data_IF_727429448907
#
_entry.id   IF_727429448907
#
_cell.length_a   1.000
_cell.length_b   1.000
_cell.length_c   1.000
_cell.angle_alpha   90.00
_cell.angle_beta   90.00
_cell.angle_gamma   90.00
#
_symmetry.space_group_name_H-M   'P 1'
#
loop_
_entity.id
_entity.type
_entity.pdbx_description
1 polymer ?
#
# COMPACT_ATOMS: atom_id res chain seq x y z
N UNK A 1 14.92 5.30 3.26
CA UNK A 1 14.54 4.93 4.33
C UNK A 1 13.25 5.02 4.21
N UNK A 2 12.07 6.22 3.80
CA UNK A 2 10.65 6.53 3.70
C UNK A 2 9.92 5.30 2.66
N UNK A 3 10.76 5.15 1.90
CA UNK A 3 10.32 4.36 0.28
C UNK A 3 10.25 2.74 0.96
N UNK A 4 11.01 2.30 1.86
CA UNK A 4 11.36 1.07 2.45
C UNK A 4 9.88 0.87 3.21
N UNK A 5 9.56 1.80 4.21
CA UNK A 5 8.84 1.79 4.74
C UNK A 5 6.93 1.93 4.33
N UNK A 6 6.89 2.49 3.68
CA UNK A 6 5.77 2.79 2.61
C UNK A 6 5.19 1.44 1.95
N UNK A 7 6.65 0.58 1.27
CA UNK A 7 6.64 -1.21 0.39
C UNK A 7 5.94 -1.30 2.01
N UNK A 8 6.60 -1.52 3.21
CA UNK A 8 6.57 -2.67 4.10
C UNK A 8 4.75 -2.29 5.17
N UNK A 9 4.31 -1.09 4.71
CA UNK A 9 3.01 -0.38 5.13
C UNK A 9 1.98 -1.33 3.91
N UNK A 10 2.23 -1.37 3.17
CA UNK A 10 1.02 -1.38 1.93
C UNK A 10 1.27 -3.44 2.04
N UNK A 11 2.71 -3.42 2.05
CA UNK A 11 2.42 -5.30 1.89
C UNK A 11 2.03 -5.62 3.57
N UNK A 12 1.99 -5.03 4.23
CA UNK A 12 1.33 -5.39 5.36
C UNK A 12 -0.47 -5.34 5.30
N UNK A 13 -0.38 -4.32 4.96
CA UNK A 13 -1.74 -4.01 4.70
C UNK A 13 -2.64 -5.23 3.71
N UNK A 14 -2.03 -5.90 2.63
CA UNK A 14 -2.46 -6.33 1.74
C UNK A 14 -2.37 -7.77 2.25
N UNK A 15 -1.21 -8.38 3.09
CA UNK A 15 -1.20 -9.26 4.35
C UNK A 15 -2.07 -9.71 4.56
N UNK A 16 -2.68 -8.36 5.53
CA UNK A 16 -3.77 -8.39 6.56
C UNK A 16 -5.06 -8.55 6.18
N UNK A 17 -5.57 -8.09 4.50
CA UNK A 17 -6.73 -8.40 3.98
C UNK A 17 -6.56 -9.63 3.46
N UNK A 18 -5.55 -10.82 3.06
CA UNK A 18 -5.14 -11.48 2.90
C UNK A 18 -5.89 -12.88 3.81
N UNK A 19 -5.07 -12.51 4.67
CA UNK A 19 -4.70 -12.83 6.12
C UNK A 19 -6.42 -13.03 6.53
N UNK A 20 -7.46 -12.47 6.68
CA UNK A 20 -8.60 -12.03 7.01
C UNK A 20 -9.57 -12.65 6.07
N UNK A 21 -9.26 -12.92 4.93
CA UNK A 21 -10.10 -13.80 3.80
C UNK A 21 -9.75 -14.80 4.59
N UNK A 22 -9.04 -15.33 4.74
CA UNK A 22 -8.28 -17.08 4.67
C UNK A 22 -8.80 -17.19 6.17
N UNK A 23 -8.80 -16.51 7.12
CA UNK A 23 -9.44 -16.93 8.18
C UNK A 23 -10.87 -17.05 8.26
N UNK A 24 -11.54 -15.99 7.78
CA UNK A 24 -13.06 -16.18 7.65
C UNK A 24 -13.91 -17.09 6.41
N UNK A 25 -13.01 -17.62 5.77
CA UNK A 25 -13.40 -18.78 4.58
C UNK A 25 -13.98 -19.94 5.08
N UNK A 26 -14.89 -20.47 4.44
CA UNK A 26 -16.03 -21.17 4.97
C UNK A 26 -15.45 -22.55 4.40
N UNK A 27 -13.99 -22.36 3.87
CA UNK A 27 -13.51 -23.70 3.48
C UNK A 27 -12.10 -23.96 4.59
N UNK A 28 -12.58 -25.33 4.93
CA UNK A 28 -11.60 -25.73 6.27
C UNK A 28 -10.43 -25.61 5.53
N UNK A 29 -9.64 -26.45 4.12
CA UNK A 29 -8.32 -26.30 4.09
C UNK A 29 -7.80 -24.45 3.98
N UNK A 30 -8.36 -23.57 3.47
CA UNK A 30 -7.97 -22.41 3.33
C UNK A 30 -7.72 -21.57 4.65
N UNK A 31 -8.36 -22.03 5.81
CA UNK A 31 -8.46 -21.85 7.06
C UNK A 31 -7.48 -22.18 7.49
N UNK A 32 -6.77 -23.30 7.27
CA UNK A 32 -6.02 -24.14 8.13
C UNK A 32 -3.95 -23.62 7.09
N UNK A 33 -4.65 -22.47 6.04
CA UNK A 33 -3.32 -21.84 5.73
C UNK A 33 -3.16 -20.12 6.54
N UNK A 34 -4.04 -20.11 7.77
CA UNK A 34 -4.35 -18.75 8.21
C UNK A 34 -3.34 -18.82 9.64
N UNK A 35 -2.19 -19.62 9.21
CA UNK A 35 -1.24 -19.91 10.88
C UNK A 35 -0.84 -18.87 11.12
N UNK A 36 -0.23 -18.76 12.47
CA UNK A 36 0.26 -17.52 12.83
C UNK A 36 1.99 -18.10 12.03
N UNK A 37 2.31 -18.94 12.22
CA UNK A 37 3.52 -19.45 11.43
C UNK A 37 3.79 -19.00 10.12
N UNK A 38 2.60 -19.22 8.83
CA UNK A 38 2.47 -18.75 7.72
C UNK A 38 2.85 -17.17 7.55
N UNK A 39 2.44 -16.83 8.42
CA UNK A 39 1.55 -15.06 8.71
C UNK A 39 3.28 -14.48 9.21
N UNK A 40 3.83 -15.12 10.09
CA UNK A 40 5.76 -14.69 10.22
C UNK A 40 6.39 -14.61 9.33
N UNK A 41 6.25 -15.82 8.43
CA UNK A 41 7.12 -16.08 7.14
C UNK A 41 6.60 -15.12 6.32
N UNK A 42 5.46 -14.84 6.13
CA UNK A 42 5.35 -13.93 4.91
C UNK A 42 5.88 -12.53 5.27
N UNK A 43 5.29 -12.35 6.68
CA UNK A 43 5.69 -10.78 7.34
C UNK A 43 7.42 -10.79 6.71
N UNK A 44 8.07 -11.39 7.25
CA UNK A 44 9.52 -11.43 7.12
C UNK A 44 9.87 -11.49 6.16
N UNK A 45 9.49 -12.40 4.96
CA UNK A 45 9.71 -12.21 3.65
C UNK A 45 9.10 -10.67 3.29
N UNK A 46 8.46 -10.61 3.25
CA UNK A 46 8.01 -9.06 2.64
C UNK A 46 8.71 -7.79 3.11
N UNK A 47 9.45 -7.81 4.45
CA UNK A 47 10.36 -7.06 5.05
C UNK A 47 11.68 -7.26 3.91
N UNK A 48 12.24 -8.36 3.99
CA UNK A 48 13.46 -8.57 3.38
C UNK A 48 13.08 -8.12 1.94
N UNK A 49 12.21 -8.21 0.89
CA UNK A 49 12.24 -8.27 -0.07
C UNK A 49 11.94 -6.33 -0.44
N UNK A 50 10.90 -6.11 0.55
CA UNK A 50 10.92 -4.36 0.52
C UNK A 50 12.28 -3.65 0.63
N UNK A 51 13.60 -4.33 1.63
CA UNK A 51 14.35 -3.87 1.81
C UNK A 51 15.63 -4.00 0.85
N UNK A 52 15.88 -5.13 0.10
CA UNK A 52 16.29 -5.40 -1.05
C UNK A 52 15.81 -4.59 -2.57
N UNK A 53 14.07 -4.28 -2.62
CA UNK A 53 14.03 -3.36 -2.97
C UNK A 53 14.17 -2.19 -3.27
N UNK A 54 14.62 -1.75 -2.15
CA UNK A 54 15.51 -0.32 -1.61
C UNK A 54 16.72 0.18 -1.85
N UNK A 55 17.38 -0.92 -2.14
CA UNK A 55 18.68 -1.00 -2.39
C UNK A 55 19.11 0.31 -3.68
N UNK A 56 18.54 0.03 -4.86
CA UNK A 56 18.56 0.87 -6.05
C UNK A 56 18.53 2.13 -5.70
N UNK A 57 17.64 2.51 -4.65
CA UNK A 57 16.76 3.83 -4.71
C UNK A 57 18.30 4.24 -3.39
N UNK A 58 18.83 4.08 -3.30
CA UNK A 58 20.21 4.47 -2.15
C UNK A 58 21.18 4.69 -3.29
N UNK A 59 21.73 4.15 -4.21
CA UNK A 59 22.69 3.60 -5.20
C UNK A 59 22.49 5.12 -6.06
N UNK A 60 21.46 5.19 -6.58
CA UNK A 60 20.96 6.16 -7.47
C UNK A 60 20.60 7.67 -7.26
N UNK A 61 20.61 8.21 -5.73
CA UNK A 61 20.00 9.18 -5.13
C UNK A 61 21.74 9.98 -5.16
N UNK A 62 21.65 11.31 -5.83
CA UNK A 62 22.68 12.14 -6.65
C UNK A 62 22.18 13.44 -5.60
N UNK A 63 23.07 13.71 -5.01
CA UNK A 63 22.89 15.57 -4.75
C UNK A 63 23.66 16.39 -5.94
N UNK A 64 22.90 17.26 -6.85
CA UNK A 64 23.22 17.63 -7.76
C UNK A 64 22.90 19.75 -7.45
N UNK A 65 23.70 20.23 -7.31
CA UNK A 65 23.24 21.68 -6.82
C UNK A 65 21.96 22.05 -5.98
N UNK A 66 22.24 21.84 -4.43
CA UNK A 66 21.32 21.33 -2.86
C UNK A 66 20.26 20.57 -3.38
N UNK A 67 20.06 20.05 -4.77
CA UNK A 67 18.77 19.38 -4.85
C UNK A 67 19.44 17.85 -4.54
N UNK A 68 18.42 17.31 -3.96
CA UNK A 68 18.75 15.40 -3.88
C UNK A 68 17.57 14.87 -4.51
N UNK A 69 18.05 13.95 -5.52
CA UNK A 69 16.92 14.15 -6.63
C UNK A 69 17.56 12.65 -7.30
N UNK A 70 16.83 11.34 -8.48
CA UNK A 70 16.99 10.81 -9.36
C UNK A 70 17.48 11.12 -10.55
N UNK A 71 18.69 11.26 -10.82
CA UNK A 71 18.81 11.92 -12.04
C UNK A 71 18.97 10.86 -13.44
N UNK A 72 19.42 9.67 -12.76
CA UNK A 72 19.55 8.68 -14.29
C UNK A 72 18.26 7.93 -14.56
N UNK A 73 17.87 8.21 -15.98
CA UNK A 73 16.51 8.04 -16.68
C UNK A 73 16.54 6.63 -16.63
N UNK A 74 16.82 5.52 -16.81
CA UNK A 74 16.18 4.05 -16.43
C UNK A 74 15.76 4.09 -14.95
N UNK A 75 16.30 4.80 -13.97
CA UNK A 75 15.80 4.57 -12.83
C UNK A 75 14.24 5.44 -12.70
N UNK A 76 14.66 6.67 -13.01
CA UNK A 76 13.03 7.94 -13.27
C UNK A 76 12.21 6.90 -14.31
N UNK A 77 12.00 5.83 -14.86
CA UNK A 77 11.52 5.40 -16.50
C UNK A 77 10.64 4.27 -15.27
N UNK A 78 11.52 3.70 -14.49
CA UNK A 78 11.46 2.75 -13.31
C UNK A 78 9.81 3.46 -12.37
N UNK A 79 10.44 4.34 -11.98
CA UNK A 79 10.20 5.16 -10.83
C UNK A 79 8.74 5.51 -11.31
N UNK A 80 8.67 6.13 -12.40
CA UNK A 80 6.92 6.56 -12.88
C UNK A 80 6.47 5.54 -13.55
N UNK A 81 6.72 4.40 -13.95
CA UNK A 81 6.05 3.20 -14.73
C UNK A 81 5.80 2.31 -14.09
N UNK A 82 6.07 1.73 -13.24
CA UNK A 82 6.37 0.68 -12.20
C UNK A 82 5.98 0.74 -11.05
N UNK A 83 7.22 2.00 -10.22
CA UNK A 83 7.24 2.05 -8.78
C UNK A 83 6.02 2.46 -8.38
N UNK A 84 5.59 4.16 -8.94
CA UNK A 84 3.91 4.82 -8.26
C UNK A 84 2.96 3.91 -9.00
N UNK A 85 2.93 3.84 -10.51
CA UNK A 85 1.48 3.24 -10.66
C UNK A 85 1.46 1.89 -10.63
N UNK A 86 2.39 1.16 -9.82
CA UNK A 86 2.17 -0.64 -10.47
C UNK A 86 1.99 -0.75 -8.60
N UNK A 87 3.22 -0.46 -7.66
CA UNK A 87 3.98 -1.31 -6.56
C UNK A 87 3.48 -0.49 -5.82
N UNK A 88 2.70 0.88 -5.72
CA UNK A 88 2.80 2.13 -4.73
C UNK A 88 0.96 2.15 -4.96
N UNK A 89 0.52 1.85 -6.19
CA UNK A 89 -0.92 2.27 -6.13
C UNK A 89 -2.02 1.23 -6.78
N UNK A 90 -1.76 0.21 -7.89
CA UNK A 90 -2.83 -0.53 -8.20
C UNK A 90 -2.43 -1.70 -7.36
N UNK A 91 -1.64 -2.23 -7.56
CA UNK A 91 -1.36 -3.84 -6.72
C UNK A 91 -1.55 -3.65 -5.55
N UNK A 92 -1.32 -2.95 -4.61
CA UNK A 92 -1.56 -2.83 -2.89
C UNK A 92 -3.11 -2.92 -3.18
N UNK A 93 -3.99 -1.79 -3.97
CA UNK A 93 -5.59 -1.52 -4.01
C UNK A 93 -6.24 -2.28 -3.92
N UNK A 94 -5.83 -3.11 -5.03
CA UNK A 94 -6.59 -4.43 -5.95
C UNK A 94 -6.88 -5.41 -5.12
N UNK A 95 -5.45 -5.98 -4.45
CA UNK A 95 -5.01 -6.88 -3.73
C UNK A 95 -5.90 -6.47 -2.14
N UNK A 96 -5.71 -5.75 -1.63
CA UNK A 96 -6.62 -5.14 -0.38
C UNK A 96 -8.21 -5.25 -0.37
N UNK A 97 -8.38 -4.44 -2.05
CA UNK A 97 -9.77 -4.39 -1.97
C UNK A 97 -9.93 -5.70 -2.27
N UNK A 98 -9.89 -6.52 -3.21
CA UNK A 98 -10.65 -7.59 -3.68
C UNK A 98 -10.41 -8.80 -2.24
N UNK A 99 -9.29 -8.98 -1.33
CA UNK A 99 -9.63 -9.82 -0.11
C UNK A 99 -10.33 -9.29 0.74
N UNK A 100 -10.25 -8.06 1.21
CA UNK A 100 -11.35 -7.19 2.14
C UNK A 100 -12.75 -8.06 1.58
N UNK A 101 -12.72 -7.26 0.46
CA UNK A 101 -14.66 -7.65 -0.37
C UNK A 101 -14.79 -9.15 0.04
N UNK A 102 -13.73 -9.73 -0.12
CA UNK A 102 -14.27 -11.45 0.00
C UNK A 102 -14.31 -11.64 1.45
N UNK A 103 -13.33 -11.22 2.13
CA UNK A 103 -13.89 -11.78 3.71
C UNK A 103 -14.74 -10.41 4.35
N UNK A 104 -15.17 -9.22 4.29
CA UNK A 104 -16.73 -9.29 4.05
C UNK A 104 -17.74 -10.12 3.73
N UNK A 105 -17.66 -10.84 3.14
CA UNK A 105 -18.71 -11.41 1.88
C UNK A 105 -18.93 -12.67 2.69
N UNK A 106 -17.72 -13.45 3.26
CA UNK A 106 -18.11 -14.22 4.20
C UNK A 106 -18.06 -14.40 5.16
N UNK A 107 -17.69 -13.27 6.07
CA UNK A 107 -18.21 -12.83 7.41
C UNK A 107 -19.84 -12.96 7.63
N UNK A 108 -20.45 -12.28 6.31
CA UNK A 108 -22.05 -12.41 5.96
C UNK A 108 -22.11 -13.28 5.82
N UNK A 109 -21.74 -14.48 5.28
CA UNK A 109 -22.37 -16.03 5.28
C UNK A 109 -21.89 -15.98 6.64
N UNK A 110 -21.03 -16.50 7.34
CA UNK A 110 -20.82 -16.81 8.53
C UNK A 110 -22.08 -16.74 10.11
N UNK A 111 -22.57 -15.46 9.54
CA UNK A 111 -23.72 -15.12 10.32
C UNK A 111 -24.84 -16.41 10.37
N UNK A 112 -25.24 -16.70 9.44
CA UNK A 112 -26.34 -17.80 9.38
C UNK A 112 -25.37 -19.03 9.79
N UNK A 113 -24.33 -19.72 10.65
CA UNK A 113 -24.02 -21.39 10.92
C UNK A 113 -23.80 -20.36 12.73
N UNK A 114 -24.05 -21.90 13.12
CA UNK A 114 -23.86 -22.08 14.64
C UNK A 114 -22.34 -21.70 15.15
N UNK A 115 -21.79 -20.51 15.44
CA UNK A 115 -20.64 -20.49 15.77
C UNK A 115 -21.20 -19.63 17.04
N UNK A 116 -20.14 -19.51 18.45
CA UNK A 116 -20.70 -18.97 19.05
C UNK A 116 -20.57 -17.45 19.10
N UNK A 117 -21.52 -17.22 19.53
CA UNK A 117 -21.47 -15.74 19.44
C UNK A 117 -20.68 -14.51 19.63
N UNK A 118 -19.73 -14.84 20.74
CA UNK A 118 -18.68 -14.11 21.31
C UNK A 118 -17.60 -14.03 19.61
N UNK A 119 -17.20 -14.92 19.52
CA UNK A 119 -16.14 -15.49 18.15
C UNK A 119 -16.83 -14.83 17.10
N UNK A 120 -17.63 -14.65 17.00
CA UNK A 120 -18.82 -14.09 15.30
C UNK A 120 -18.37 -12.31 15.78
N UNK A 121 -18.78 -12.14 17.10
CA UNK A 121 -18.57 -10.56 16.84
C UNK A 121 -16.84 -10.14 16.87
N UNK A 122 -16.14 -10.92 17.53
CA UNK A 122 -14.78 -10.10 17.28
C UNK A 122 -14.51 -10.53 15.63
N UNK A 123 -14.85 -11.67 14.71
CA UNK A 123 -14.66 -11.92 13.63
C UNK A 123 -14.89 -10.45 12.72
N UNK A 124 -16.18 -10.06 12.98
CA UNK A 124 -16.62 -8.83 12.30
C UNK A 124 -16.01 -7.69 12.89
N UNK A 125 -16.20 -7.32 13.85
CA UNK A 125 -14.93 -6.04 14.48
C UNK A 125 -13.86 -6.38 13.84
N UNK A 126 -12.80 -7.17 13.30
CA UNK A 126 -12.08 -7.59 12.65
C UNK A 126 -11.82 -6.96 11.52
N UNK A 127 -13.02 -7.73 10.30
CA UNK A 127 -13.18 -7.24 9.25
C UNK A 127 -13.55 -5.96 9.17
N UNK A 128 -14.30 -5.16 9.57
CA UNK A 128 -15.09 -4.04 9.54
C UNK A 128 -13.92 -3.17 9.96
N UNK A 129 -12.64 -3.45 10.95
CA UNK A 129 -12.03 -2.74 10.88
C UNK A 129 -10.46 -2.66 9.54
N UNK A 130 -10.39 -3.79 9.40
CA UNK A 130 -9.74 -3.87 8.05
C UNK A 130 -9.99 -3.40 6.95
N UNK A 131 -11.27 -3.33 6.46
CA UNK A 131 -11.94 -2.86 5.61
C UNK A 131 -12.02 -1.29 5.64
N UNK A 132 -12.06 -0.82 6.77
CA UNK A 132 -12.51 0.43 7.21
C UNK A 132 -10.36 1.39 6.62
N UNK A 133 -9.26 0.58 7.21
CA UNK A 133 -8.07 1.01 7.10
C UNK A 133 -7.86 0.66 5.44
N UNK A 134 -8.48 -0.25 4.96
CA UNK A 134 -8.26 -0.30 3.10
C UNK A 134 -8.68 1.12 2.71
N UNK A 135 -10.15 1.41 2.75
CA UNK A 135 -10.85 2.69 2.36
C UNK A 135 -9.97 4.01 2.75
N UNK A 136 -8.94 4.01 4.32
CA UNK A 136 -8.06 5.13 4.63
C UNK A 136 -7.34 5.00 3.85
N UNK A 137 -6.56 3.94 3.29
CA UNK A 137 -5.80 3.45 2.76
C UNK A 137 -5.73 4.42 1.17
N UNK A 138 -6.70 4.04 0.84
CA UNK A 138 -6.82 4.06 -0.76
C UNK A 138 -7.45 6.13 -0.76
N UNK A 139 -8.40 6.57 -0.05
CA UNK A 139 -8.39 8.11 -0.02
C UNK A 139 -6.86 8.69 0.28
N UNK A 140 -6.24 8.43 1.07
CA UNK A 140 -5.03 9.13 1.78
C UNK A 140 -3.83 8.84 0.53
N UNK A 141 -3.97 7.78 0.14
CA UNK A 141 -2.81 7.23 -0.79
C UNK A 141 -2.54 7.65 -2.00
N UNK A 142 -4.01 7.32 -2.83
CA UNK A 142 -4.24 7.64 -4.51
C UNK A 142 -4.03 8.77 -4.51
N UNK A 143 -4.37 10.06 -4.50
CA UNK A 143 -4.18 11.36 -4.21
C UNK A 143 -2.35 11.76 -4.71
N UNK A 144 -1.60 11.09 -4.27
CA UNK A 144 -0.15 11.23 -3.67
C UNK A 144 0.47 10.25 -4.49
N UNK A 145 0.28 9.17 -5.20
CA UNK A 145 0.73 8.31 -6.13
C UNK A 145 0.55 9.24 -7.41
N UNK A 146 -0.69 9.70 -7.66
CA UNK A 146 -1.57 10.40 -9.25
C UNK A 146 -0.83 11.36 -8.87
N UNK A 147 -0.24 12.20 -8.13
CA UNK A 147 0.54 13.36 -8.26
C UNK A 147 2.39 13.26 -8.79
N UNK A 148 2.73 12.10 -7.55
CA UNK A 148 3.78 11.64 -8.16
C UNK A 148 4.25 11.41 -9.43
N UNK A 149 2.95 10.65 -10.17
CA UNK A 149 3.27 9.82 -11.34
C UNK A 149 3.00 11.42 -12.47
N UNK A 150 2.09 12.53 -12.39
CA UNK A 150 2.01 13.86 -12.88
C UNK A 150 3.39 14.42 -12.77
N UNK A 151 4.44 15.01 -12.37
CA UNK A 151 5.40 15.09 -12.01
C UNK A 151 6.25 14.81 -12.59
N UNK A 152 6.55 13.26 -12.36
CA UNK A 152 7.76 12.22 -13.55
C UNK A 152 7.24 12.73 -15.10
N UNK A 153 5.64 12.18 -15.48
CA UNK A 153 5.66 12.08 -16.81
C UNK A 153 5.47 13.51 -17.53
N UNK A 154 4.84 14.66 -16.47
CA UNK A 154 4.63 15.85 -16.94
C UNK A 154 5.83 16.70 -17.47
N UNK A 155 7.39 16.00 -16.81
CA UNK A 155 8.23 16.90 -16.55
C UNK A 155 8.37 18.51 -16.39
N UNK A 156 7.38 18.97 -15.45
CA UNK A 156 7.41 20.35 -14.77
C UNK A 156 8.37 20.71 -15.13
N UNK A 157 8.03 22.15 -16.51
CA UNK A 157 9.24 22.70 -16.76
C UNK A 157 9.20 23.87 -15.93
N UNK A 158 10.54 24.32 -15.07
CA UNK A 158 10.95 25.20 -14.35
C UNK A 158 10.65 26.70 -14.56
N UNK A 159 10.16 27.13 -15.93
CA UNK A 159 10.31 27.83 -16.79
C UNK A 159 8.43 29.18 -15.76
N UNK A 160 7.98 28.43 -15.65
CA UNK A 160 6.97 28.86 -14.90
C UNK A 160 6.82 28.91 -13.55
N UNK A 161 6.72 29.98 -12.48
CA UNK A 161 7.81 29.95 -11.39
C UNK A 161 6.12 29.78 -10.46
N UNK A 162 5.30 30.49 -11.03
CA UNK A 162 3.75 30.37 -10.70
C UNK A 162 3.12 29.07 -10.26
N UNK A 163 2.96 28.43 -11.53
CA UNK A 163 2.72 26.93 -11.85
C UNK A 163 3.48 25.70 -11.26
N UNK A 164 4.90 25.95 -10.74
CA UNK A 164 5.81 25.24 -10.21
C UNK A 164 5.74 25.90 -8.76
N UNK A 165 5.19 27.04 -8.42
CA UNK A 165 4.58 26.91 -6.67
C UNK A 165 3.33 26.44 -6.70
N UNK A 166 2.37 26.17 -7.36
CA UNK A 166 1.12 25.87 -7.18
C UNK A 166 1.48 24.03 -7.14
N UNK A 167 2.05 24.08 -8.14
CA UNK A 167 2.19 22.07 -7.90
C UNK A 167 3.21 21.57 -6.17
N UNK A 168 3.89 22.27 -5.89
CA UNK A 168 4.45 22.15 -4.51
C UNK A 168 3.42 22.40 -3.55
N UNK A 169 2.90 23.49 -3.41
CA UNK A 169 2.16 22.99 -2.45
C UNK A 169 1.31 22.17 -2.77
N UNK A 170 0.43 21.80 -3.70
CA UNK A 170 -0.60 20.58 -3.86
C UNK A 170 0.49 19.15 -3.20
N UNK A 171 1.69 19.41 -3.54
CA UNK A 171 2.70 17.63 -3.46
C UNK A 171 2.75 18.04 -1.59
N UNK A 172 3.20 19.19 -1.16
CA UNK A 172 3.09 19.55 0.12
C UNK A 172 2.03 18.95 1.16
N UNK A 173 0.57 19.29 0.56
CA UNK A 173 -0.07 18.89 1.29
C UNK A 173 -0.42 17.41 1.28
N UNK A 174 -0.38 16.43 -0.06
CA UNK A 174 -0.65 15.42 0.10
C UNK A 174 -0.05 14.44 0.42
N UNK A 175 1.51 14.87 0.57
CA UNK A 175 2.95 14.36 1.67
C UNK A 175 2.51 14.51 2.79
N UNK A 176 2.01 15.60 3.44
CA UNK A 176 1.12 15.54 4.88
C UNK A 176 0.10 14.94 5.10
N UNK A 177 -1.01 14.53 4.35
CA UNK A 177 -1.79 13.41 3.88
C UNK A 177 -1.78 11.77 3.73
N UNK A 178 -0.35 11.90 3.46
CA UNK A 178 -0.07 10.59 3.11
C UNK A 178 0.60 10.37 4.22
N UNK A 179 1.31 11.10 4.95
CA UNK A 179 1.98 10.59 6.40
C UNK A 179 1.19 10.23 7.70
N UNK A 180 -0.08 10.90 7.63
CA UNK A 180 -1.03 10.60 8.01
C UNK A 180 -1.65 9.09 8.79
N UNK A 181 -1.43 8.51 7.28
CA UNK A 181 -1.97 6.70 7.07
C UNK A 181 -0.57 5.60 7.93
#
# INVERSE_FOLDING_TARGET
MVSSCTLISFSTICLSASHQYLSTSPLLYLRQLSTIKTARFLICASVIISILHTIPFGIFLEIRASICAVFNQNMLNYISYFYYPVLSGLLPVLIASVFSFLAYNNVRRIVRRQIPIVRRKLDQQLTAMILIRIIVFIVLTLPYDIQEMYTYIAKVNQSNLLYYAIINLIEAVLITLFNLN
#
